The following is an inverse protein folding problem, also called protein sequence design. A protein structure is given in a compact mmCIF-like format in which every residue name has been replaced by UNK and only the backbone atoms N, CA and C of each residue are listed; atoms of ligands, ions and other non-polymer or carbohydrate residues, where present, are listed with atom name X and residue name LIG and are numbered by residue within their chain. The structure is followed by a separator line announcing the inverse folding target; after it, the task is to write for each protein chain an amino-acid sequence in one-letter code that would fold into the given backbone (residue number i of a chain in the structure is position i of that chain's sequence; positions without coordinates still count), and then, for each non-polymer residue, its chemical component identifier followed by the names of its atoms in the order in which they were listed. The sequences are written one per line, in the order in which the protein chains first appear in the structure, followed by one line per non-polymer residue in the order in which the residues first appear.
data_IF_847862876758
#
_entry.id   IF_847862876758
#
_cell.length_a   1.000
_cell.length_b   1.000
_cell.length_c   1.000
_cell.angle_alpha   90.00
_cell.angle_beta   90.00
_cell.angle_gamma   90.00
#
_symmetry.space_group_name_H-M   'P 1'
#
loop_
_entity.id
_entity.type
_entity.pdbx_description
1 polymer ?
#
# COMPACT_ATOMS: atom_id res chain seq x y z
N UNK A 1 17.32 11.37 -6.33
CA UNK A 1 16.87 10.75 -4.86
C UNK A 1 15.96 9.68 -4.62
N UNK A 2 16.07 9.28 -4.10
CA UNK A 2 15.04 7.78 -4.38
C UNK A 2 14.38 7.05 -2.51
N UNK A 3 13.16 7.44 -2.60
CA UNK A 3 12.56 6.72 -1.62
C UNK A 3 12.04 5.47 -1.13
N UNK A 4 12.25 5.04 -0.02
CA UNK A 4 12.35 3.84 0.33
C UNK A 4 10.41 3.67 1.40
N UNK A 5 9.90 3.11 0.82
CA UNK A 5 8.38 2.88 1.79
C UNK A 5 8.56 1.74 2.10
N UNK A 6 8.51 1.28 3.34
CA UNK A 6 8.41 -0.28 3.60
C UNK A 6 6.87 -0.25 4.47
N UNK A 7 6.26 -0.92 4.00
CA UNK A 7 4.16 -1.06 4.41
C UNK A 7 3.76 -2.37 5.13
N UNK A 8 3.54 -2.07 6.20
CA UNK A 8 2.56 -3.15 6.63
C UNK A 8 1.19 -3.34 6.89
N UNK A 9 0.73 -4.37 7.24
CA UNK A 9 -0.92 -4.32 7.14
C UNK A 9 -1.44 -5.98 8.07
N UNK A 10 -2.58 -5.59 8.79
CA UNK A 10 -2.75 -7.00 9.52
C UNK A 10 -4.55 -6.34 10.23
N UNK A 11 -5.31 -7.41 9.80
CA UNK A 11 -6.48 -7.80 10.74
C UNK A 11 -6.34 -8.45 11.83
N UNK A 12 -6.64 -8.15 13.13
CA UNK A 12 -6.55 -9.00 13.99
C UNK A 12 -8.07 -9.05 15.00
N UNK A 13 -8.60 -10.25 15.34
CA UNK A 13 -9.62 -10.15 15.89
C UNK A 13 -11.03 -9.24 15.28
N UNK A 14 -11.24 -8.90 13.89
CA UNK A 14 -12.02 -7.88 13.13
C UNK A 14 -11.83 -6.46 13.36
N UNK A 15 -10.64 -6.10 14.16
CA UNK A 15 -9.97 -4.69 14.12
C UNK A 15 -8.66 -4.61 13.12
N UNK A 16 -8.97 -3.66 11.76
CA UNK A 16 -8.35 -3.56 10.87
C UNK A 16 -6.59 -2.27 11.66
N UNK A 17 -5.64 -3.10 11.74
CA UNK A 17 -4.27 -2.27 11.55
C UNK A 17 -3.63 -2.05 10.46
N UNK A 18 -2.93 -0.78 10.47
CA UNK A 18 -2.07 -0.63 9.53
C UNK A 18 -0.90 0.26 9.87
N UNK A 19 0.52 -0.10 9.63
CA UNK A 19 1.51 0.83 9.36
C UNK A 19 2.25 0.66 8.40
N UNK A 20 2.80 2.12 8.13
CA UNK A 20 4.05 2.09 7.25
C UNK A 20 5.34 2.75 7.71
N UNK A 21 5.89 2.94 7.44
CA UNK A 21 7.67 3.33 8.06
C UNK A 21 8.14 3.53 6.75
N UNK A 22 7.93 5.53 6.26
CA UNK A 22 8.83 5.78 5.55
C UNK A 22 10.90 6.07 5.84
N UNK A 23 10.99 5.32 4.48
CA UNK A 23 12.39 5.68 4.95
C UNK A 23 12.93 6.69 3.41
N UNK A 24 13.67 7.73 3.99
CA UNK A 24 13.83 8.88 3.04
C UNK A 24 15.52 8.86 2.83
N UNK A 25 15.78 8.78 2.05
CA UNK A 25 17.78 8.46 1.57
C UNK A 25 18.16 9.58 0.56
N UNK A 26 18.48 10.71 1.06
CA UNK A 26 19.54 11.90 0.67
C UNK A 26 20.51 11.56 0.74
N UNK A 27 21.61 12.58 0.31
CA UNK A 27 22.96 12.51 -0.29
C UNK A 27 23.61 12.69 0.83
N UNK A 28 22.99 13.20 2.06
CA UNK A 28 23.77 13.62 3.74
C UNK A 28 23.05 12.91 4.29
N UNK A 29 22.36 11.84 4.47
CA UNK A 29 21.39 11.52 5.52
C UNK A 29 20.57 10.68 5.18
N UNK A 30 19.75 9.94 6.92
CA UNK A 30 18.48 9.14 6.41
C UNK A 30 17.33 9.81 7.44
N UNK A 31 16.55 9.86 7.04
CA UNK A 31 15.15 10.11 7.65
C UNK A 31 14.26 9.16 7.94
N UNK A 32 13.94 8.76 8.85
CA UNK A 32 12.58 8.03 8.82
C UNK A 32 11.38 8.40 9.99
N UNK A 33 10.20 8.27 9.16
CA UNK A 33 8.88 8.62 9.71
C UNK A 33 8.25 7.12 9.93
N UNK A 34 7.29 6.80 11.06
CA UNK A 34 6.72 5.28 11.31
C UNK A 34 5.00 6.44 11.13
N UNK A 35 4.10 5.45 10.81
CA UNK A 35 2.51 6.38 10.51
C UNK A 35 2.04 4.75 11.02
N UNK A 36 1.15 4.80 12.07
CA UNK A 36 0.28 3.83 12.28
C UNK A 36 -1.04 4.06 12.64
N UNK A 37 -2.16 3.19 12.31
CA UNK A 37 -3.44 3.78 12.74
C UNK A 37 -4.37 2.05 12.84
N UNK A 38 -5.42 2.27 13.49
CA UNK A 38 -6.40 1.31 13.22
C UNK A 38 -7.58 1.48 13.70
N UNK A 39 -8.72 0.76 13.04
CA UNK A 39 -10.01 0.93 12.50
C UNK A 39 -11.07 0.23 13.27
N UNK A 40 -11.91 0.20 12.84
CA UNK A 40 -13.54 -0.26 13.43
C UNK A 40 -13.44 -1.69 12.97
N UNK A 41 -14.08 -2.64 14.46
CA UNK A 41 -13.88 -4.51 13.90
C UNK A 41 -14.96 -5.06 13.05
N UNK A 42 -15.15 -4.38 12.27
CA UNK A 42 -15.98 -5.09 11.32
C UNK A 42 -15.72 -4.82 9.75
N UNK A 43 -15.72 -5.82 8.77
CA UNK A 43 -15.71 -5.99 7.08
C UNK A 43 -14.16 -5.65 6.44
N UNK A 44 -13.23 -6.02 7.34
CA UNK A 44 -12.27 -5.53 6.79
C UNK A 44 -10.81 -6.66 7.34
N UNK A 45 -9.73 -7.20 6.39
CA UNK A 45 -9.08 -8.19 5.92
C UNK A 45 -7.50 -7.50 6.25
N UNK A 46 -6.72 -8.65 6.57
CA UNK A 46 -5.46 -8.49 6.47
C UNK A 46 -4.56 -7.99 5.07
N UNK A 47 -4.99 -8.21 3.82
CA UNK A 47 -4.73 -7.93 2.83
C UNK A 47 -5.49 -6.11 2.26
N UNK A 48 -6.76 -6.00 2.93
CA UNK A 48 -7.27 -4.70 2.43
C UNK A 48 -5.96 -3.94 3.32
N UNK A 49 -5.65 -3.92 4.81
CA UNK A 49 -5.13 -3.14 5.57
C UNK A 49 -3.91 -3.08 4.82
N UNK A 50 -3.08 -4.26 4.40
CA UNK A 50 -1.68 -4.10 3.72
C UNK A 50 -2.21 -2.97 2.41
N UNK A 51 -2.59 -3.47 1.64
CA UNK A 51 -3.15 -2.37 0.88
C UNK A 51 -3.49 -0.77 0.80
N UNK A 52 -4.11 -0.23 1.85
CA UNK A 52 -4.35 0.40 2.81
C UNK A 52 -3.27 0.93 3.23
N UNK A 53 -2.17 0.37 3.91
CA UNK A 53 -0.90 1.16 4.11
C UNK A 53 -0.39 1.86 3.32
N UNK A 54 -0.23 0.92 1.78
CA UNK A 54 0.70 0.87 0.82
C UNK A 54 -0.55 2.67 -0.06
N UNK A 55 -1.70 2.81 -0.05
CA UNK A 55 -2.06 3.69 -0.01
C UNK A 55 -1.85 5.02 0.75
N UNK A 56 -2.34 4.96 1.77
CA UNK A 56 -1.33 6.08 2.68
C UNK A 56 -0.07 6.45 2.70
N UNK A 57 0.68 5.61 2.21
CA UNK A 57 2.24 6.03 1.75
C UNK A 57 2.06 6.86 0.66
N UNK A 58 1.26 6.43 -0.32
CA UNK A 58 1.55 6.94 -1.94
C UNK A 58 0.68 8.83 -1.31
N UNK A 59 0.03 8.68 -0.73
CA UNK A 59 -1.09 9.90 -0.31
C UNK A 59 0.21 10.82 0.60
N UNK A 60 0.79 10.33 1.57
CA UNK A 60 1.52 11.01 2.63
C UNK A 60 2.75 11.37 1.03
N UNK A 61 3.75 10.85 0.44
CA UNK A 61 4.76 11.06 -0.76
C UNK A 61 4.08 12.41 -1.56
N UNK A 62 3.07 12.53 -2.04
CA UNK A 62 2.19 12.90 -2.70
C UNK A 62 2.17 14.58 -2.44
N UNK A 63 1.74 14.56 -0.97
CA UNK A 63 1.97 15.57 -0.23
C UNK A 63 3.16 16.25 0.25
N UNK A 64 4.36 15.85 -0.18
CA UNK A 64 5.73 16.44 0.24
C UNK A 64 5.90 16.70 -0.96
N UNK A 65 5.63 16.50 -1.98
CA UNK A 65 6.05 17.20 -3.27
C UNK A 65 7.14 17.01 -3.75
N UNK A 66 7.93 15.39 -3.57
CA UNK A 66 9.25 15.25 -3.72
C UNK A 66 9.26 14.89 -5.38
N UNK A 67 10.07 15.39 -6.21
CA UNK A 67 10.35 14.81 -7.33
C UNK A 67 11.68 13.70 -7.18
N UNK A 68 11.13 12.08 -8.10
CA UNK A 68 11.91 11.20 -8.05
C UNK A 68 11.06 9.60 -8.02
N UNK A 69 12.32 8.84 -8.05
CA UNK A 69 11.53 7.19 -8.07
C UNK A 69 11.22 7.16 -6.48
N UNK A 70 10.05 6.01 -6.16
CA UNK A 70 9.68 5.75 -5.52
C UNK A 70 9.53 4.50 -5.33
N UNK A 71 10.10 3.75 -3.97
CA UNK A 71 10.25 2.24 -4.10
C UNK A 71 9.20 1.60 -2.92
N UNK A 72 8.36 1.52 -3.26
CA UNK A 72 7.45 0.65 -2.13
C UNK A 72 7.52 -0.76 -1.95
N UNK A 73 7.63 -1.31 -0.76
CA UNK A 73 8.18 -2.24 -0.42
C UNK A 73 6.97 -2.52 0.50
N UNK A 74 6.30 -3.60 0.55
CA UNK A 74 5.48 -4.45 1.64
C UNK A 74 5.54 -5.85 1.60
N UNK A 75 5.52 -6.48 2.69
CA UNK A 75 5.02 -8.20 3.87
C UNK A 75 4.05 -8.33 2.57
N UNK A 76 3.15 -8.35 1.28
CA UNK A 76 2.33 -8.96 0.74
C UNK A 76 2.30 -9.00 -0.46
N UNK A 77 3.17 -10.08 -0.56
CA UNK A 77 3.34 -10.64 -2.09
C UNK A 77 2.39 -10.57 -3.07
N UNK A 78 1.25 -11.52 -2.65
CA UNK A 78 0.08 -10.99 -3.52
C UNK A 78 -0.48 -9.36 -3.60
N UNK A 79 -0.28 -8.50 -3.12
CA UNK A 79 -0.80 -7.12 -3.01
C UNK A 79 0.11 -6.74 -4.32
N UNK A 80 1.85 -6.88 -3.75
CA UNK A 80 2.15 -6.29 -4.94
C UNK A 80 1.80 -6.95 -6.79
N UNK A 81 1.88 -8.26 -6.32
CA UNK A 81 1.80 -9.19 -8.22
C UNK A 81 0.04 -8.51 -8.37
N UNK A 82 -0.55 -7.86 -7.71
CA UNK A 82 -2.05 -7.12 -8.22
C UNK A 82 -1.34 -5.84 -9.03
N UNK A 83 -0.97 -5.31 -7.84
CA UNK A 83 -0.60 -4.14 -8.26
C UNK A 83 0.45 -3.60 -9.73
N UNK A 84 1.05 -4.41 -9.65
CA UNK A 84 2.35 -4.91 -10.78
C UNK A 84 1.33 -5.45 -11.98
N UNK A 85 0.08 -5.97 -11.88
CA UNK A 85 -0.32 -6.63 -13.05
C UNK A 85 -0.20 -8.13 -13.39
N UNK A 86 0.63 -8.55 -12.59
CA UNK A 86 1.23 -9.70 -12.75
C UNK A 86 -0.23 -11.24 -12.54
N UNK A 87 -1.09 -10.34 -11.29
CA UNK A 87 -2.04 -11.35 -11.71
C UNK A 87 -3.49 -10.25 -11.66
N UNK A 88 -4.58 -10.63 -12.53
CA UNK A 88 -6.04 -9.81 -12.30
C UNK A 88 -6.48 -10.36 -11.23
N UNK A 89 -6.42 -9.13 -10.63
CA UNK A 89 -7.07 -8.99 -9.39
C UNK A 89 -8.57 -8.32 -8.93
N UNK A 90 -9.10 -7.62 -10.02
CA UNK A 90 -9.85 -6.69 -10.49
C UNK A 90 -10.90 -6.96 -11.75
N UNK A 91 -10.50 -8.28 -12.20
CA UNK A 91 -11.65 -8.52 -13.04
C UNK A 91 -13.00 -9.64 -12.48
N UNK A 92 -12.18 -10.37 -11.33
CA UNK A 92 -12.72 -11.48 -10.36
C UNK A 92 -14.63 -11.14 -10.30
N UNK A 93 -15.66 -12.12 -11.64
CA UNK A 93 -17.20 -11.44 -10.86
C UNK A 93 -17.22 -11.54 -9.31
N UNK A 94 -16.53 -12.44 -8.45
CA UNK A 94 -16.67 -12.41 -7.20
C UNK A 94 -16.62 -11.21 -6.32
N UNK A 95 -15.76 -10.03 -7.07
CA UNK A 95 -15.91 -8.41 -6.42
C UNK A 95 -17.31 -8.01 -6.72
N UNK A 96 -17.83 -8.43 -8.00
CA UNK A 96 -19.52 -7.52 -7.80
C UNK A 96 -20.33 -7.84 -6.39
N UNK A 97 -20.12 -9.28 -6.13
CA UNK A 97 -21.40 -9.84 -5.15
C UNK A 97 -20.29 -9.85 -3.85
N UNK A 98 -19.23 -9.58 -3.18
CA UNK A 98 -19.03 -9.61 -2.15
C UNK A 98 -18.17 -8.04 -1.46
N UNK A 99 -18.75 -7.64 -0.58
CA UNK A 99 -18.46 -6.61 0.09
C UNK A 99 -16.77 -6.31 0.51
N UNK A 100 -16.21 -6.97 0.72
CA UNK A 100 -15.07 -7.19 1.37
C UNK A 100 -13.80 -7.33 -0.28
N UNK A 101 -14.23 -8.37 -1.11
CA UNK A 101 -13.70 -8.15 -2.43
C UNK A 101 -14.06 -6.84 -2.93
N UNK A 102 -15.41 -6.22 -2.84
CA UNK A 102 -15.41 -4.77 -3.18
C UNK A 102 -14.07 -3.67 -2.90
N UNK A 103 -14.05 -3.94 -1.69
CA UNK A 103 -13.21 -2.78 -0.65
C UNK A 103 -11.46 -2.77 -1.99
N UNK A 104 -11.46 -4.20 -1.94
CA UNK A 104 -10.00 -4.97 -1.81
C UNK A 104 -10.10 -3.90 -3.26
N UNK A 105 -10.66 -4.23 -4.33
CA UNK A 105 -10.48 -3.69 -5.56
C UNK A 105 -10.76 -2.30 -5.74
N UNK A 106 -11.38 -1.75 -4.50
CA UNK A 106 -11.34 -0.07 -4.91
C UNK A 106 -10.08 0.80 -4.34
N UNK A 107 -9.40 -0.37 -3.51
CA UNK A 107 -7.64 0.20 -2.70
C UNK A 107 -7.17 -0.23 -4.05
N UNK A 108 -6.72 -1.39 -5.07
CA UNK A 108 -6.12 -1.04 -6.46
C UNK A 108 -6.58 -0.35 -7.48
N UNK A 109 -7.46 0.05 -7.54
CA UNK A 109 -8.16 1.17 -8.57
C UNK A 109 -7.17 2.47 -7.89
N UNK A 110 -7.66 2.76 -6.71
CA UNK A 110 -6.93 4.12 -6.21
C UNK A 110 -5.38 4.35 -6.22
N UNK A 111 -4.84 3.34 -5.86
CA UNK A 111 -3.38 3.09 -5.73
C UNK A 111 -2.73 3.62 -7.12
N UNK A 112 -3.62 2.50 -8.24
CA UNK A 112 -3.08 2.65 -9.77
C UNK A 112 -3.82 3.96 -10.28
N UNK A 113 -4.45 5.00 -9.50
CA UNK A 113 -4.79 6.43 -10.04
C UNK A 113 -3.76 7.09 -9.37
N UNK A 114 -3.41 7.11 -8.54
CA UNK A 114 -2.85 8.54 -7.35
C UNK A 114 -1.36 7.52 -7.46
N UNK A 115 -1.03 6.54 -8.32
CA UNK A 115 0.38 6.70 -8.75
C UNK A 115 1.00 7.21 -10.59
N UNK A 116 -0.53 7.47 -11.01
CA UNK A 116 -0.44 7.60 -12.10
C UNK A 116 0.30 9.31 -12.50
N UNK A 117 1.34 9.25 -13.49
CA UNK A 117 2.35 9.98 -13.48
C UNK A 117 3.73 10.37 -12.26
N UNK A 118 3.93 9.04 -11.28
CA UNK A 118 4.44 9.03 -10.50
C UNK A 118 5.59 8.17 -10.77
N UNK A 119 7.09 8.00 -10.97
CA UNK A 119 8.56 6.66 -10.84
C UNK A 119 7.87 6.14 -9.86
N UNK A 120 6.84 5.32 -9.64
CA UNK A 120 6.52 3.85 -8.42
C UNK A 120 7.30 2.79 -9.03
N UNK A 121 7.90 2.06 -7.85
CA UNK A 121 8.07 0.51 -8.07
C UNK A 121 7.97 0.19 -6.69
N UNK A 122 7.00 -0.97 -7.05
CA UNK A 122 6.90 -1.94 -5.66
C UNK A 122 7.12 -3.06 -5.95
N UNK A 123 7.81 -3.32 -4.65
CA UNK A 123 8.97 -4.86 -4.44
C UNK A 123 8.01 -5.30 -2.90
N UNK A 124 8.72 -6.71 -2.72
CA UNK A 124 8.11 -7.56 -2.29
C UNK A 124 9.31 -7.57 -0.66
N UNK A 125 9.05 -7.22 0.33
CA UNK A 125 9.93 -7.36 1.27
C UNK A 125 10.41 -9.09 1.57
N UNK A 126 11.92 -9.42 1.08
CA UNK A 126 12.54 -10.32 1.59
C UNK A 126 12.37 -10.77 2.83
N UNK A 127 11.80 -12.02 3.45
CA UNK A 127 11.99 -12.60 4.52
C UNK A 127 13.45 -12.94 5.24
#
# INVERSE_FOLDING_TARGET
MTFFITTRGNCFEGLGKWSYELEYKYSDGTISFEHSAEGESSGTTSRQMKLNAILQAIIFVKSMDLSGPIIIRSDCRWCVKCLTREYDCVSDDKYKRDKVARGYVQFIREIWWKIEHLDVRFEVLES
#
